data_IF_930349110070
#
_entry.id   IF_930349110070
#
_cell.length_a   1.000
_cell.length_b   1.000
_cell.length_c   1.000
_cell.angle_alpha   90.00
_cell.angle_beta   90.00
_cell.angle_gamma   90.00
#
_symmetry.space_group_name_H-M   'P 1'
#
loop_
_entity.id
_entity.type
_entity.pdbx_description
1 polymer ?
#
# COMPACT_ATOMS: atom_id res chain seq x y z
N UNK A 1 18.94 23.30 -12.23
CA UNK A 1 19.99 23.46 -11.99
C UNK A 1 20.61 22.28 -13.00
N UNK A 2 21.52 23.23 -13.61
CA UNK A 2 22.56 21.91 -14.45
C UNK A 2 23.78 21.40 -13.53
N UNK A 3 23.73 20.15 -13.90
CA UNK A 3 24.49 19.39 -13.50
C UNK A 3 25.99 19.82 -14.59
N UNK A 4 27.02 20.30 -13.87
CA UNK A 4 28.47 20.02 -14.43
C UNK A 4 29.19 19.06 -14.07
N UNK A 5 29.17 18.05 -15.19
CA UNK A 5 29.81 16.82 -14.82
C UNK A 5 31.15 17.82 -15.35
N UNK A 6 32.32 17.77 -13.88
CA UNK A 6 33.43 17.88 -13.71
C UNK A 6 34.09 17.14 -12.31
N UNK A 7 33.84 15.79 -12.16
CA UNK A 7 34.18 14.93 -11.64
C UNK A 7 34.66 14.26 -11.93
N UNK A 8 35.97 14.38 -10.87
CA UNK A 8 37.33 13.72 -11.12
C UNK A 8 37.27 11.96 -10.96
N UNK A 9 37.90 11.06 -11.40
CA UNK A 9 37.49 10.01 -11.44
C UNK A 9 37.41 9.23 -9.81
N UNK A 10 36.53 8.35 -9.60
CA UNK A 10 36.37 7.80 -7.96
C UNK A 10 37.83 7.18 -8.01
N UNK A 11 38.97 7.72 -7.04
CA UNK A 11 39.57 6.58 -6.68
C UNK A 11 38.78 5.80 -5.37
N UNK A 12 39.19 4.29 -5.95
CA UNK A 12 38.56 4.09 -4.93
C UNK A 12 39.65 2.96 -3.99
N UNK A 13 40.28 3.82 -3.77
CA UNK A 13 41.42 3.83 -2.65
C UNK A 13 41.90 5.06 -2.45
N UNK A 14 42.33 5.49 -1.02
CA UNK A 14 42.89 6.75 -0.64
C UNK A 14 43.93 6.74 -1.28
N UNK A 15 44.78 8.38 -1.40
CA UNK A 15 46.38 8.27 -2.19
C UNK A 15 47.18 7.61 -1.14
N UNK A 16 47.28 7.41 -0.33
CA UNK A 16 48.06 6.85 1.69
C UNK A 16 47.20 5.85 2.08
N UNK A 17 47.25 4.26 1.99
CA UNK A 17 46.43 3.68 2.60
C UNK A 17 46.74 3.81 3.99
N UNK A 18 48.15 4.14 4.39
CA UNK A 18 48.70 3.96 5.75
C UNK A 18 48.49 4.93 6.10
N UNK A 19 47.97 6.26 5.83
CA UNK A 19 47.59 7.57 6.77
C UNK A 19 46.76 7.68 7.73
N UNK A 20 46.83 7.88 8.58
CA UNK A 20 45.84 7.98 9.78
C UNK A 20 44.22 8.72 9.44
N UNK A 21 43.07 8.63 9.50
CA UNK A 21 41.96 8.81 8.95
C UNK A 21 41.60 10.39 10.04
N UNK A 22 41.49 11.53 9.56
CA UNK A 22 41.24 12.60 9.66
C UNK A 22 39.53 12.82 9.60
N UNK A 23 38.84 12.73 11.22
CA UNK A 23 37.17 13.31 10.47
C UNK A 23 36.81 14.58 10.83
N UNK A 24 36.64 14.71 9.50
CA UNK A 24 35.56 16.29 9.56
C UNK A 24 34.78 16.20 10.35
N UNK A 25 34.52 16.79 11.46
CA UNK A 25 33.53 17.14 12.00
C UNK A 25 32.33 17.86 11.97
N UNK A 26 33.05 19.01 10.69
CA UNK A 26 31.59 19.70 10.01
C UNK A 26 30.75 18.43 9.65
N UNK A 27 31.03 17.51 8.88
CA UNK A 27 30.15 16.77 8.02
C UNK A 27 29.70 15.99 9.03
N UNK A 28 29.48 15.38 10.00
CA UNK A 28 29.04 14.66 10.94
C UNK A 28 27.39 15.21 11.23
N UNK A 29 26.67 13.82 10.43
CA UNK A 29 25.02 14.53 10.76
C UNK A 29 24.80 13.39 12.40
N UNK A 30 24.58 14.30 13.51
CA UNK A 30 24.16 13.57 14.93
C UNK A 30 23.06 12.81 14.51
N UNK A 31 21.84 13.16 13.92
CA UNK A 31 20.53 13.16 13.76
C UNK A 31 20.64 11.35 13.51
N UNK A 32 21.76 11.43 12.29
CA UNK A 32 22.20 10.00 11.46
C UNK A 32 22.67 9.15 12.46
N UNK A 33 23.88 9.40 13.33
CA UNK A 33 24.31 8.57 14.49
C UNK A 33 23.46 8.22 15.28
N UNK A 34 22.82 9.14 15.46
CA UNK A 34 21.48 8.91 16.75
C UNK A 34 20.66 7.49 16.41
N UNK A 35 20.09 7.96 15.60
CA UNK A 35 19.07 6.55 14.83
C UNK A 35 19.74 5.42 13.94
N UNK A 36 21.17 5.52 13.72
CA UNK A 36 21.99 4.34 13.83
C UNK A 36 21.96 3.28 14.69
N UNK A 37 22.86 4.18 16.04
CA UNK A 37 23.08 3.26 17.35
C UNK A 37 21.92 2.83 17.90
N UNK A 38 20.66 3.73 17.76
CA UNK A 38 19.37 3.46 18.32
C UNK A 38 19.02 1.71 17.78
N UNK A 39 19.13 1.95 16.22
CA UNK A 39 18.45 0.34 15.36
C UNK A 39 19.18 -0.31 15.64
N UNK A 40 20.89 0.09 16.09
CA UNK A 40 21.69 -1.40 16.59
C UNK A 40 21.83 -2.23 17.58
N UNK A 41 21.48 -0.82 18.60
CA UNK A 41 20.61 -1.33 19.87
C UNK A 41 19.46 -2.24 20.49
N UNK A 42 18.40 -1.70 19.40
CA UNK A 42 17.34 -2.43 19.23
C UNK A 42 17.30 -3.66 18.55
N UNK A 43 18.29 -3.67 17.25
CA UNK A 43 18.61 -5.45 16.78
C UNK A 43 19.29 -6.03 17.53
N UNK A 44 20.36 -5.94 18.32
CA UNK A 44 21.26 -7.08 18.95
C UNK A 44 20.88 -7.61 20.25
N UNK A 45 19.49 -7.18 20.89
CA UNK A 45 18.90 -8.03 22.00
C UNK A 45 17.68 -9.48 20.64
N UNK A 46 17.87 -9.07 19.69
CA UNK A 46 17.24 -10.15 18.78
C UNK A 46 18.19 -11.25 18.68
N UNK A 47 19.33 -10.99 18.14
CA UNK A 47 20.34 -11.79 18.08
C UNK A 47 20.73 -12.53 18.78
N UNK A 48 20.94 -12.20 20.48
CA UNK A 48 21.38 -13.03 21.76
C UNK A 48 19.72 -13.36 21.78
N UNK A 49 18.82 -13.32 22.10
CA UNK A 49 17.34 -13.65 22.70
C UNK A 49 17.16 -14.93 21.66
N UNK A 50 17.55 -14.62 20.06
CA UNK A 50 16.45 -15.79 19.19
C UNK A 50 18.24 -16.36 18.96
N UNK A 51 19.22 -16.50 19.27
CA UNK A 51 20.48 -16.90 19.13
C UNK A 51 20.67 -17.58 17.73
N UNK A 52 20.60 -16.18 17.23
CA UNK A 52 20.81 -16.39 15.49
C UNK A 52 22.21 -16.46 14.99
N UNK A 53 22.44 -17.78 14.54
CA UNK A 53 23.94 -17.83 14.22
C UNK A 53 24.24 -17.26 12.98
N UNK A 54 25.36 -17.33 12.84
CA UNK A 54 26.01 -17.04 11.74
C UNK A 54 25.46 -17.08 10.29
N UNK A 55 25.30 -18.15 10.05
CA UNK A 55 25.11 -18.93 9.60
C UNK A 55 23.39 -18.63 8.77
N UNK A 56 22.19 -17.96 9.74
CA UNK A 56 21.32 -18.34 9.76
C UNK A 56 21.12 -16.08 8.92
N UNK A 57 22.31 -15.69 9.35
CA UNK A 57 22.48 -14.40 9.40
C UNK A 57 22.80 -14.35 7.77
N UNK A 58 23.87 -15.18 7.57
CA UNK A 58 24.45 -15.32 5.85
C UNK A 58 23.20 -15.84 5.20
N UNK A 59 22.05 -16.82 5.55
CA UNK A 59 21.18 -16.81 4.96
C UNK A 59 20.49 -15.54 4.22
N UNK A 60 19.91 -14.77 5.17
CA UNK A 60 19.26 -13.65 5.44
C UNK A 60 20.12 -12.34 4.33
N UNK A 61 21.35 -12.84 4.57
CA UNK A 61 22.10 -11.97 4.04
C UNK A 61 21.67 -12.31 1.87
N UNK A 62 21.68 -13.56 1.89
CA UNK A 62 21.92 -13.87 0.15
C UNK A 62 19.64 -13.77 -0.07
N UNK A 63 18.68 -13.78 0.93
CA UNK A 63 17.52 -13.01 0.31
C UNK A 63 17.36 -12.08 -0.06
N UNK A 64 18.71 -10.69 0.92
CA UNK A 64 18.35 -9.62 0.72
C UNK A 64 19.39 -9.05 -1.19
N UNK A 65 20.61 -9.83 -0.76
CA UNK A 65 21.25 -10.04 -2.02
C UNK A 65 20.53 -9.97 -3.22
N UNK A 66 19.62 -10.82 -3.39
CA UNK A 66 18.44 -11.62 -4.53
C UNK A 66 17.65 -10.69 -4.82
N UNK A 67 16.75 -10.13 -3.90
CA UNK A 67 15.96 -8.67 -3.71
C UNK A 67 16.57 -7.87 -4.43
N UNK A 68 18.50 -7.52 -4.18
CA UNK A 68 18.60 -5.96 -4.79
C UNK A 68 18.86 -6.26 -6.58
N UNK A 69 19.48 -7.84 -6.77
CA UNK A 69 19.66 -7.90 -7.97
C UNK A 69 17.83 -7.86 -8.90
N UNK A 70 16.79 -8.13 -7.97
CA UNK A 70 15.86 -8.33 -8.69
C UNK A 70 15.22 -7.07 -8.84
N UNK A 71 15.27 -6.08 -7.97
CA UNK A 71 15.49 -4.59 -8.12
C UNK A 71 13.46 -4.56 -7.13
N UNK A 72 13.73 -5.72 -6.42
CA UNK A 72 12.30 -5.93 -5.03
C UNK A 72 12.63 -5.82 -3.98
N UNK A 73 13.84 -4.75 -3.44
CA UNK A 73 13.98 -4.69 -2.43
C UNK A 73 12.65 -3.80 -1.49
N UNK A 74 12.69 -2.41 -2.66
CA UNK A 74 11.55 -1.96 -1.88
C UNK A 74 9.95 -2.87 -1.54
N UNK A 75 9.56 -3.50 -2.73
CA UNK A 75 8.53 -4.07 -2.64
C UNK A 75 8.89 -5.26 -1.15
N UNK A 76 9.82 -5.51 -0.64
CA UNK A 76 10.18 -6.22 0.06
C UNK A 76 9.76 -5.29 1.72
N UNK A 77 10.51 -4.37 1.08
CA UNK A 77 10.48 -3.48 2.62
C UNK A 77 8.60 -3.16 2.88
N UNK A 78 8.33 -2.75 1.95
CA UNK A 78 6.42 -2.22 1.80
C UNK A 78 5.84 -3.23 2.74
N UNK A 79 6.29 -4.42 2.70
CA UNK A 79 5.53 -6.07 3.08
C UNK A 79 6.20 -6.06 4.36
N UNK A 80 7.35 -5.68 5.02
CA UNK A 80 7.85 -6.26 5.96
C UNK A 80 7.81 -4.86 7.27
N UNK A 81 8.44 -4.02 6.63
CA UNK A 81 8.48 -2.81 7.82
C UNK A 81 7.43 -1.73 7.62
N UNK A 82 6.83 -1.20 6.57
CA UNK A 82 5.72 0.11 6.69
C UNK A 82 5.12 -0.39 7.65
N UNK A 83 4.20 -1.42 7.75
CA UNK A 83 3.23 -1.36 9.21
C UNK A 83 3.54 -1.02 10.21
N UNK A 84 5.18 -1.00 10.97
CA UNK A 84 6.03 -0.64 11.53
C UNK A 84 5.55 1.04 12.20
N UNK A 85 5.25 1.79 11.20
CA UNK A 85 4.95 3.20 11.37
C UNK A 85 3.37 3.38 11.12
N UNK A 86 2.50 2.18 10.93
CA UNK A 86 1.25 2.63 10.74
C UNK A 86 0.49 2.61 12.04
N UNK A 87 0.16 3.91 12.30
CA UNK A 87 -0.45 3.87 13.73
C UNK A 87 -1.68 4.00 13.65
N UNK A 88 -2.33 3.03 12.56
CA UNK A 88 -3.88 2.35 12.35
C UNK A 88 -3.69 1.04 13.15
N UNK A 89 -2.45 0.05 12.89
CA UNK A 89 -2.53 -1.11 13.63
C UNK A 89 -2.37 -0.85 15.24
N UNK A 90 -2.38 0.28 15.47
CA UNK A 90 -2.42 0.30 17.15
C UNK A 90 -3.86 -0.09 17.94
N UNK A 91 -3.56 -1.39 18.99
CA UNK A 91 -4.68 -1.67 19.72
C UNK A 91 -5.43 -0.40 20.20
N UNK A 92 -6.81 -0.61 19.73
CA UNK A 92 -8.01 0.49 20.37
C UNK A 92 -8.22 1.51 18.90
N UNK A 93 -8.26 1.68 17.83
CA UNK A 93 -7.79 2.73 16.36
C UNK A 93 -9.81 2.00 15.91
N UNK A 94 -10.42 2.52 16.30
CA UNK A 94 -11.73 2.92 15.66
C UNK A 94 -11.90 3.07 14.36
N UNK A 95 -11.13 3.85 13.85
CA UNK A 95 -11.29 4.55 12.19
C UNK A 95 -11.04 3.11 11.04
N UNK A 96 -11.07 3.61 10.03
CA UNK A 96 -10.21 2.56 8.74
C UNK A 96 -9.31 2.59 9.33
N UNK A 97 -8.68 1.14 9.01
CA UNK A 97 -7.17 0.69 9.18
C UNK A 97 -6.45 1.31 7.92
N UNK A 98 -5.81 2.30 7.54
CA UNK A 98 -4.64 2.37 6.85
C UNK A 98 -3.99 0.98 6.18
N UNK A 99 -3.63 1.03 5.09
CA UNK A 99 -2.66 0.01 4.18
C UNK A 99 -1.44 0.89 3.89
N UNK A 100 -0.09 -0.03 3.28
CA UNK A 100 1.17 1.04 2.60
C UNK A 100 0.54 1.31 1.62
N UNK A 101 0.89 2.23 0.07
CA UNK A 101 0.75 2.30 -0.93
C UNK A 101 1.04 1.14 -2.05
N UNK A 102 1.97 0.41 -1.37
CA UNK A 102 2.50 -0.78 -2.93
C UNK A 102 3.50 -0.03 -3.95
N UNK A 103 3.81 -0.54 -4.61
CA UNK A 103 4.70 -0.51 -5.72
C UNK A 103 4.20 -0.15 -6.67
N UNK A 104 3.11 -0.42 -6.71
CA UNK A 104 2.63 0.06 -8.09
C UNK A 104 1.50 1.33 -8.16
N UNK A 105 1.62 1.88 -7.10
CA UNK A 105 1.38 3.44 -7.96
C UNK A 105 1.78 3.97 -8.81
N UNK A 106 1.13 5.04 -9.63
CA UNK A 106 1.73 5.65 -10.97
C UNK A 106 0.77 6.88 -10.67
N UNK A 107 1.34 8.24 -10.30
CA UNK A 107 0.77 9.03 -9.87
C UNK A 107 0.09 10.21 -11.09
N UNK A 108 -0.48 10.67 -11.47
CA UNK A 108 -1.72 11.33 -12.58
C UNK A 108 -2.59 10.87 -13.03
N UNK A 109 -3.34 9.38 -12.68
CA UNK A 109 -4.59 8.89 -13.14
C UNK A 109 -5.46 10.11 -13.55
N UNK A 110 -6.59 9.69 -14.63
CA UNK A 110 -7.42 10.61 -15.02
C UNK A 110 -8.53 10.35 -13.99
N UNK A 111 -8.40 12.38 -13.79
CA UNK A 111 -9.99 12.68 -13.35
C UNK A 111 -10.73 12.54 -13.87
N UNK A 112 -11.82 11.53 -13.29
CA UNK A 112 -13.15 11.03 -14.11
C UNK A 112 -14.24 11.89 -13.48
N UNK A 113 -15.30 12.13 -14.95
CA UNK A 113 -16.39 12.40 -14.37
C UNK A 113 -17.64 12.00 -14.84
N UNK A 114 -18.42 11.96 -13.41
CA UNK A 114 -19.59 11.64 -12.99
C UNK A 114 -20.66 11.13 -14.22
N UNK A 115 -21.30 10.14 -14.55
CA UNK A 115 -21.60 9.25 -15.44
C UNK A 115 -23.28 9.58 -15.19
N UNK A 116 -23.76 9.69 -14.07
CA UNK A 116 -25.19 9.82 -13.36
C UNK A 116 -25.06 11.10 -12.13
N UNK A 117 -26.72 10.95 -11.73
CA UNK A 117 -27.14 11.58 -10.61
C UNK A 117 -25.98 10.96 -9.21
N UNK A 118 -25.44 12.31 -8.77
CA UNK A 118 -24.31 11.79 -7.82
C UNK A 118 -22.76 11.68 -8.07
N UNK A 119 -22.22 10.68 -7.32
CA UNK A 119 -20.94 11.15 -7.74
C UNK A 119 -20.54 9.17 -8.24
N UNK A 120 -20.85 8.81 -9.15
CA UNK A 120 -20.82 7.63 -9.80
C UNK A 120 -20.30 7.49 -11.31
N UNK A 121 -18.69 6.71 -11.07
CA UNK A 121 -17.90 7.11 -11.58
C UNK A 121 -17.51 5.33 -12.49
N UNK A 122 -16.69 5.13 -13.28
CA UNK A 122 -16.47 4.36 -14.43
C UNK A 122 -14.80 4.25 -14.45
N UNK A 123 -14.54 3.06 -13.63
CA UNK A 123 -12.48 3.16 -13.89
C UNK A 123 -12.65 3.41 -15.64
N UNK A 124 -11.22 3.40 -16.24
CA UNK A 124 -10.78 3.30 -17.67
C UNK A 124 -10.73 2.03 -18.18
N UNK A 125 -11.14 1.33 -18.67
CA UNK A 125 -10.96 -0.23 -18.86
C UNK A 125 -11.21 -0.65 -20.38
N UNK A 126 -10.58 -1.99 -20.95
CA UNK A 126 -10.90 -2.20 -22.80
C UNK A 126 -12.47 -2.59 -22.39
N UNK A 127 -12.90 -1.99 -23.89
CA UNK A 127 -14.52 -2.34 -23.96
C UNK A 127 -14.85 -3.36 -24.09
N UNK A 128 -13.99 -5.04 -23.88
CA UNK A 128 -14.03 -6.01 -23.84
C UNK A 128 -13.46 -6.53 -22.11
N UNK A 129 -13.13 -5.95 -21.40
CA UNK A 129 -12.44 -6.11 -20.00
C UNK A 129 -12.63 -7.19 -19.71
N UNK A 130 -11.26 -8.23 -19.80
CA UNK A 130 -12.22 -9.83 -18.88
C UNK A 130 -12.15 -9.62 -17.37
N UNK A 131 -12.67 -10.51 -17.67
CA UNK A 131 -13.48 -10.47 -15.79
C UNK A 131 -14.74 -10.53 -15.40
N UNK A 132 -15.16 -10.78 -14.01
CA UNK A 132 -16.53 -10.24 -13.49
C UNK A 132 -16.75 -8.56 -13.24
N UNK A 133 -18.02 -8.00 -13.83
CA UNK A 133 -17.77 -6.48 -13.63
C UNK A 133 -18.76 -6.07 -11.92
N UNK A 134 -18.13 -5.26 -11.44
CA UNK A 134 -17.87 -5.24 -9.65
C UNK A 134 -18.01 -3.82 -9.76
N UNK A 135 -19.45 -3.22 -8.97
CA UNK A 135 -19.62 -1.69 -8.14
C UNK A 135 -19.33 -1.66 -7.26
N UNK A 136 -18.27 -1.13 -6.79
CA UNK A 136 -18.05 -0.34 -5.42
C UNK A 136 -18.61 0.77 -4.93
N UNK A 137 -19.44 0.66 -3.76
CA UNK A 137 -19.62 2.31 -3.26
C UNK A 137 -19.20 2.51 -1.97
N UNK A 138 -19.79 3.33 -1.52
CA UNK A 138 -19.46 4.03 0.08
C UNK A 138 -19.31 5.67 0.45
N UNK A 139 -18.76 5.82 1.12
CA UNK A 139 -18.80 7.35 2.10
C UNK A 139 -17.51 7.39 3.01
N UNK A 140 -17.44 8.58 2.41
CA UNK A 140 -15.92 8.71 3.35
C UNK A 140 -15.96 9.96 4.08
N UNK A 141 -15.87 9.71 5.44
CA UNK A 141 -15.99 10.26 6.73
C UNK A 141 -15.17 10.88 7.74
N UNK A 142 -15.25 11.51 8.63
CA UNK A 142 -14.05 11.88 9.59
C UNK A 142 -14.74 10.78 10.61
N UNK A 143 -13.85 11.02 11.68
CA UNK A 143 -14.08 10.16 13.14
C UNK A 143 -14.95 10.58 13.99
N UNK A 144 -15.54 11.66 14.15
CA UNK A 144 -16.92 11.79 14.33
C UNK A 144 -18.24 12.03 13.66
N UNK A 145 -18.01 11.45 12.52
CA UNK A 145 -19.15 11.17 11.36
C UNK A 145 -19.51 12.60 10.36
N UNK A 146 -19.03 13.56 10.62
CA UNK A 146 -18.71 14.75 9.19
C UNK A 146 -18.82 13.62 7.98
N UNK A 147 -19.58 13.76 7.35
CA UNK A 147 -19.03 13.32 5.71
C UNK A 147 -17.77 14.38 5.14
N UNK A 148 -17.12 13.64 4.43
CA UNK A 148 -15.90 14.49 3.81
C UNK A 148 -16.33 14.68 2.44
N UNK A 149 -16.88 15.61 2.06
CA UNK A 149 -17.36 15.74 0.89
C UNK A 149 -15.98 16.66 -0.11
N UNK A 150 -16.67 16.34 -1.61
CA UNK A 150 -15.42 16.65 -2.74
C UNK A 150 -13.74 15.86 -1.89
N UNK A 151 -13.65 14.95 -1.15
CA UNK A 151 -12.53 14.22 -0.82
C UNK A 151 -12.32 13.76 -2.59
N UNK A 152 -10.89 13.48 -2.75
CA UNK A 152 -10.24 12.53 -3.91
C UNK A 152 -10.40 11.70 -3.37
N UNK A 153 -10.44 10.31 -4.20
CA UNK A 153 -10.29 9.18 -4.28
C UNK A 153 -9.40 8.93 -5.91
N UNK A 154 -8.26 8.48 -4.96
CA UNK A 154 -7.37 8.02 -6.15
C UNK A 154 -6.84 6.45 -6.16
N UNK A 155 -7.79 5.60 -7.05
CA UNK A 155 -7.91 3.87 -6.73
C UNK A 155 -7.21 3.36 -8.26
N UNK A 156 -6.65 2.36 -7.93
CA UNK A 156 -5.91 1.04 -8.82
C UNK A 156 -6.18 0.18 -8.36
N UNK A 157 -6.32 -1.08 -9.41
CA UNK A 157 -6.34 -2.54 -8.85
C UNK A 157 -5.31 -3.10 -10.04
N UNK A 158 -5.29 -4.45 -10.07
CA UNK A 158 -5.09 -5.28 -11.27
C UNK A 158 -6.39 -5.79 -12.22
N UNK A 159 -5.44 -6.01 -13.63
CA UNK A 159 -6.49 -6.89 -14.32
C UNK A 159 -6.77 -8.12 -13.77
N UNK A 160 -7.49 -8.80 -14.85
CA UNK A 160 -7.91 -10.66 -14.55
C UNK A 160 -6.68 -11.07 -14.87
N UNK A 161 -5.64 -10.85 -15.29
CA UNK A 161 -4.21 -11.08 -15.62
C UNK A 161 -3.24 -11.19 -14.18
N UNK A 162 -3.92 -10.68 -13.16
CA UNK A 162 -2.92 -10.22 -11.73
C UNK A 162 -2.07 -9.04 -12.06
N UNK A 163 -1.96 -7.99 -13.30
CA UNK A 163 -1.04 -7.27 -13.66
C UNK A 163 -1.82 -6.22 -14.01
N UNK A 164 -0.79 -4.60 -13.19
CA UNK A 164 -1.32 -3.90 -13.30
C UNK A 164 -0.96 -2.90 -13.74
N UNK A 165 -1.56 -1.99 -14.89
CA UNK A 165 -1.56 -1.11 -15.60
C UNK A 165 -0.30 -0.52 -15.56
N UNK A 166 0.43 0.27 -16.71
CA UNK A 166 1.57 0.91 -16.65
C UNK A 166 2.39 0.29 -16.41
N UNK A 167 2.87 -0.61 -15.92
CA UNK A 167 3.81 -1.31 -15.95
C UNK A 167 4.72 -2.25 -17.56
N UNK A 168 4.28 -2.08 -18.23
CA UNK A 168 4.67 -2.89 -19.55
C UNK A 168 4.89 -4.45 -19.34
N UNK A 169 4.30 -4.63 -18.38
CA UNK A 169 4.33 -6.50 -18.72
C UNK A 169 3.62 -6.65 -19.47
N UNK A 170 2.43 -6.09 -19.71
CA UNK A 170 0.88 -6.74 -20.55
C UNK A 170 0.47 -5.58 -21.79
N UNK A 171 -0.53 -5.94 -22.59
CA UNK A 171 -1.19 -5.25 -23.42
C UNK A 171 -2.35 -3.98 -23.07
N UNK A 172 -2.50 -4.15 -21.71
CA UNK A 172 -3.23 -2.92 -21.17
C UNK A 172 -2.95 -1.47 -21.78
N UNK A 173 -4.28 -1.25 -21.87
CA UNK A 173 -4.01 0.88 -22.12
C UNK A 173 -3.84 1.21 -21.07
N UNK A 174 -3.11 2.51 -21.37
CA UNK A 174 -2.85 3.17 -20.45
C UNK A 174 -3.72 3.38 -19.31
N UNK A 175 -3.85 3.62 -17.69
CA UNK A 175 -4.69 3.74 -17.11
C UNK A 175 -5.89 2.97 -17.09
N UNK A 176 -5.62 1.79 -17.05
CA UNK A 176 -6.78 0.53 -17.40
C UNK A 176 -6.78 0.30 -16.32
N UNK A 177 -7.84 0.33 -15.23
CA UNK A 177 -8.63 0.20 -14.00
C UNK A 177 -7.79 0.95 -13.08
N UNK A 178 -7.58 2.44 -13.49
CA UNK A 178 -6.87 3.68 -12.92
C UNK A 178 -7.63 4.78 -12.77
N UNK A 179 -7.80 5.13 -11.31
CA UNK A 179 -8.50 6.55 -11.68
C UNK A 179 -9.40 7.46 -10.60
N UNK A 180 -9.23 8.61 -10.84
CA UNK A 180 -9.44 9.46 -9.69
C UNK A 180 -10.77 10.34 -9.69
N UNK A 181 -11.47 10.54 -8.78
CA UNK A 181 -12.94 11.32 -8.63
C UNK A 181 -12.95 11.79 -7.04
N UNK A 182 -14.18 12.83 -7.14
CA UNK A 182 -14.77 13.12 -6.04
C UNK A 182 -15.74 12.48 -5.38
N UNK A 183 -15.98 12.30 -3.87
CA UNK A 183 -17.16 12.09 -3.40
C UNK A 183 -17.87 13.52 -3.82
N UNK A 184 -19.43 12.95 -3.70
CA UNK A 184 -20.64 13.85 -3.68
C UNK A 184 -20.69 14.85 -2.43
N UNK A 185 -21.69 15.81 -2.12
CA UNK A 185 -21.89 16.57 -1.07
C UNK A 185 -21.85 15.69 0.21
N UNK A 186 -22.30 14.81 0.17
CA UNK A 186 -23.20 14.05 1.20
C UNK A 186 -21.49 12.89 1.26
N UNK A 187 -20.31 13.00 0.73
CA UNK A 187 -18.89 12.16 1.05
C UNK A 187 -19.53 11.06 0.66
N UNK A 188 -20.59 10.71 -0.30
CA UNK A 188 -20.85 9.06 -0.80
C UNK A 188 -19.80 8.84 -2.29
N UNK A 189 -19.43 7.85 -3.11
CA UNK A 189 -18.88 7.52 -3.61
C UNK A 189 -19.71 6.07 -4.63
N UNK A 190 -19.63 6.01 -6.10
CA UNK A 190 -19.62 4.81 -6.17
C UNK A 190 -19.14 4.63 -7.69
N UNK A 191 -17.98 3.60 -8.00
CA UNK A 191 -17.54 3.37 -9.00
C UNK A 191 -17.64 2.28 -9.90
N UNK A 192 -17.65 1.64 -10.87
CA UNK A 192 -17.50 0.89 -11.34
C UNK A 192 -16.08 0.17 -12.16
N UNK A 193 -16.20 -0.76 -12.00
CA UNK A 193 -14.66 -1.73 -12.48
C UNK A 193 -14.97 -3.61 -12.44
N UNK A 194 -13.98 -4.35 -12.65
CA UNK A 194 -14.30 -5.78 -12.42
C UNK A 194 -13.24 -6.24 -10.66
N UNK A 195 -13.94 -7.15 -11.10
CA UNK A 195 -13.63 -8.07 -9.65
C UNK A 195 -12.09 -8.30 -9.64
N UNK A 196 -10.95 -7.86 -8.69
CA UNK A 196 -9.69 -8.28 -9.22
C UNK A 196 -9.26 -9.63 -8.64
N UNK A 197 -8.06 -10.29 -9.29
CA UNK A 197 -7.86 -11.30 -8.94
C UNK A 197 -6.25 -11.32 -7.80
N UNK A 198 -6.81 -12.59 -7.43
CA UNK A 198 -5.07 -12.77 -6.36
C UNK A 198 -3.81 -13.07 -7.16
N UNK A 199 -2.88 -12.18 -6.87
CA UNK A 199 -1.51 -11.89 -7.79
C UNK A 199 -0.69 -11.64 -7.22
N UNK A 200 0.67 -12.24 -7.41
CA UNK A 200 1.61 -11.65 -7.10
C UNK A 200 2.62 -11.39 -7.77
N UNK A 201 3.53 -10.16 -7.14
CA UNK A 201 4.63 -9.72 -7.91
C UNK A 201 5.30 -10.47 -9.46
N UNK A 202 5.11 -10.14 -10.28
CA UNK A 202 5.54 -10.51 -11.66
C UNK A 202 6.63 -10.69 -11.54
N UNK A 203 7.92 -10.59 -11.07
CA UNK A 203 8.93 -10.53 -10.93
C UNK A 203 9.89 -11.23 -9.96
N UNK A 204 8.88 -12.11 -8.44
CA UNK A 204 9.36 -12.69 -7.28
C UNK A 204 10.23 -13.96 -7.73
N UNK A 205 11.26 -13.59 -6.78
CA UNK A 205 12.36 -14.71 -7.23
C UNK A 205 11.86 -15.57 -6.08
N UNK A 206 12.05 -17.37 -6.61
CA UNK A 206 11.97 -18.28 -6.10
C UNK A 206 12.39 -18.25 -4.20
N UNK A 207 13.34 -17.45 -4.25
CA UNK A 207 14.00 -17.67 -2.62
C UNK A 207 12.93 -16.75 -1.87
N UNK A 208 12.17 -16.08 -2.47
CA UNK A 208 11.45 -15.39 -1.34
C UNK A 208 9.95 -16.15 -1.16
N UNK A 209 9.45 -16.95 -2.05
CA UNK A 209 8.77 -18.34 -2.29
C UNK A 209 8.74 -19.14 -1.04
N UNK A 210 10.02 -19.25 -1.04
CA UNK A 210 10.50 -20.77 -0.06
C UNK A 210 10.79 -19.50 1.50
N UNK A 211 10.57 -18.17 1.48
CA UNK A 211 10.80 -17.85 2.37
C UNK A 211 9.16 -17.64 3.12
N UNK A 212 8.53 -17.38 1.75
CA UNK A 212 6.93 -17.20 2.15
C UNK A 212 6.39 -18.41 2.61
N UNK A 213 6.66 -19.96 2.18
CA UNK A 213 6.15 -21.27 2.54
C UNK A 213 6.95 -21.11 3.64
N UNK A 214 8.21 -20.69 4.17
CA UNK A 214 8.78 -21.07 5.82
C UNK A 214 8.03 -20.44 6.68
N UNK A 215 7.55 -19.09 6.10
CA UNK A 215 6.41 -18.40 7.07
C UNK A 215 5.04 -18.49 7.06
N UNK A 216 4.23 -20.13 6.66
CA UNK A 216 3.17 -20.11 6.22
C UNK A 216 2.56 -19.12 5.79
N UNK A 217 2.91 -18.57 5.15
CA UNK A 217 2.45 -17.73 3.90
C UNK A 217 1.94 -17.46 2.62
N UNK A 218 0.86 -17.47 2.17
CA UNK A 218 0.47 -17.67 0.46
C UNK A 218 1.93 -17.05 0.01
N UNK A 219 1.70 -17.60 -1.02
CA UNK A 219 2.34 -16.79 -2.38
C UNK A 219 1.71 -15.77 -3.21
N UNK A 220 0.26 -15.45 -3.12
CA UNK A 220 -0.92 -15.09 -3.91
C UNK A 220 -1.04 -14.17 -2.68
N UNK A 221 -1.28 -12.39 -3.21
CA UNK A 221 -1.75 -11.36 -1.96
C UNK A 221 -3.27 -11.55 -2.43
N UNK A 222 -4.13 -11.22 -1.42
CA UNK A 222 -5.57 -11.75 -1.62
C UNK A 222 -6.26 -10.75 -2.43
N UNK A 223 -7.51 -11.31 -3.52
CA UNK A 223 -7.66 -9.68 -4.18
C UNK A 223 -7.99 -8.55 -3.47
N UNK A 224 -7.93 -7.15 -4.30
CA UNK A 224 -8.10 -6.05 -3.31
C UNK A 224 -7.95 -5.26 -4.18
N UNK A 225 -8.60 -4.01 -4.11
CA UNK A 225 -8.50 -2.81 -4.32
C UNK A 225 -7.88 -1.65 -3.57
N UNK A 226 -6.86 -0.32 -4.25
CA UNK A 226 -6.51 0.34 -3.76
C UNK A 226 -7.22 1.69 -3.75
N UNK A 227 -7.00 2.44 -2.61
CA UNK A 227 -7.72 3.78 -2.07
C UNK A 227 -6.44 4.72 -1.97
N UNK A 228 -6.35 5.62 -2.64
CA UNK A 228 -5.76 6.86 -1.82
C UNK A 228 -6.63 8.05 -1.71
N UNK A 229 -6.88 8.76 -0.52
CA UNK A 229 -7.99 9.27 -0.25
C UNK A 229 -7.20 10.83 0.22
N UNK A 230 -7.60 12.14 -0.71
CA UNK A 230 -7.22 13.65 -0.35
C UNK A 230 -8.17 14.20 0.06
N UNK A 231 -8.11 15.27 0.85
CA UNK A 231 -8.91 16.12 1.42
C UNK A 231 -8.27 16.86 2.58
N UNK A 232 -8.39 18.53 2.35
CA UNK A 232 -7.79 19.36 3.54
C UNK A 232 -8.22 19.14 4.64
N UNK A 233 -9.24 18.61 5.45
CA UNK A 233 -9.78 18.10 6.80
C UNK A 233 -9.10 17.03 6.98
N UNK A 234 -8.08 15.79 6.27
CA UNK A 234 -7.61 14.97 6.79
C UNK A 234 -5.90 15.26 7.45
N UNK A 235 -5.52 14.79 8.50
CA UNK A 235 -4.88 14.74 9.01
C UNK A 235 -3.17 14.62 8.40
N UNK A 236 -2.26 15.07 9.08
CA UNK A 236 -1.24 14.60 8.94
C UNK A 236 -0.75 15.33 7.28
N UNK A 237 -0.31 14.88 6.21
CA UNK A 237 0.05 15.32 5.17
C UNK A 237 -1.29 15.22 4.09
N UNK A 238 -2.15 15.59 4.34
CA UNK A 238 -3.36 15.53 3.99
C UNK A 238 -3.92 14.78 3.35
N UNK A 239 -3.04 13.39 3.03
CA UNK A 239 -3.66 12.08 2.34
C UNK A 239 -4.06 10.79 3.33
N UNK A 240 -4.54 9.90 3.44
CA UNK A 240 -5.04 8.39 3.57
C UNK A 240 -5.08 7.29 2.96
N UNK A 241 -4.49 6.34 3.14
CA UNK A 241 -3.84 5.10 2.22
C UNK A 241 -4.93 3.71 2.84
N UNK A 242 -5.47 3.02 2.25
CA UNK A 242 -5.65 2.04 2.30
C UNK A 242 -6.47 0.78 1.18
N UNK A 243 -6.15 -0.19 1.81
CA UNK A 243 -6.71 -1.28 0.30
C UNK A 243 -8.09 -1.60 0.56
N UNK A 244 -8.98 -2.51 -0.18
CA UNK A 244 -10.23 -2.73 -0.16
C UNK A 244 -10.03 -4.07 -0.44
N UNK A 245 -10.22 -5.25 0.87
CA UNK A 245 -10.13 -6.93 0.43
C UNK A 245 -11.82 -7.27 0.61
N UNK A 246 -11.56 -8.62 0.07
CA UNK A 246 -12.77 -9.69 -0.26
C UNK A 246 -13.29 -10.33 0.91
N UNK A 247 -14.01 -10.19 1.41
CA UNK A 247 -14.94 -11.21 2.44
C UNK A 247 -15.05 -12.44 1.60
N UNK A 248 -14.33 -13.56 2.76
CA UNK A 248 -14.36 -15.24 2.02
C UNK A 248 -13.06 -14.96 0.74
N UNK A 249 -12.42 -14.54 1.01
CA UNK A 249 -11.39 -14.55 0.23
C UNK A 249 -10.09 -15.42 0.86
N UNK A 250 -9.76 -16.50 -0.01
CA UNK A 250 -8.73 -17.94 1.10
C UNK A 250 -7.43 -17.14 1.02
N UNK A 251 -7.06 -16.13 0.70
CA UNK A 251 -5.53 -15.78 0.67
C UNK A 251 -5.78 -14.49 1.71
N UNK A 252 -7.13 -14.21 2.41
CA UNK A 252 -7.16 -12.86 3.18
C UNK A 252 -6.28 -13.16 4.40
N UNK A 253 -6.09 -14.42 5.55
CA UNK A 253 -5.55 -14.49 5.88
C UNK A 253 -3.95 -15.11 6.24
N UNK A 254 -3.56 -15.21 5.27
CA UNK A 254 -2.04 -15.97 5.02
C UNK A 254 -1.92 -14.55 3.69
N UNK A 255 -1.77 -13.61 3.74
CA UNK A 255 -1.41 -12.05 2.97
C UNK A 255 0.26 -12.48 3.19
N UNK A 256 0.51 -12.67 2.23
CA UNK A 256 2.57 -12.32 2.02
C UNK A 256 3.03 -11.11 2.34
N UNK A 257 1.74 -10.38 2.14
CA UNK A 257 2.55 -8.60 2.73
C UNK A 257 1.88 -8.49 4.26
N UNK A 258 1.16 -9.20 4.76
CA UNK A 258 0.42 -9.26 5.59
C UNK A 258 -0.54 -8.18 6.10
N UNK A 259 -1.08 -7.37 5.10
CA UNK A 259 -1.72 -6.23 4.72
C UNK A 259 -3.28 -6.26 4.82
N UNK A 260 -3.49 -7.47 4.67
CA UNK A 260 -4.74 -8.41 4.68
C UNK A 260 -5.36 -8.04 6.36
N UNK A 261 -6.28 -7.59 6.08
CA UNK A 261 -7.21 -6.90 7.42
C UNK A 261 -8.66 -7.27 7.24
N UNK A 262 -9.59 -8.38 8.22
CA UNK A 262 -10.47 -8.23 7.81
C UNK A 262 -11.66 -7.15 8.34
N UNK A 263 -11.20 -6.34 9.24
CA UNK A 263 -12.21 -4.83 9.01
C UNK A 263 -11.97 -4.24 7.72
N UNK A 264 -11.42 -4.67 6.88
CA UNK A 264 -10.76 -4.00 5.67
C UNK A 264 -11.53 -4.58 4.14
N UNK A 265 -12.32 -5.93 4.51
CA UNK A 265 -13.01 -6.84 3.54
C UNK A 265 -14.31 -6.52 3.77
N UNK A 266 -14.81 -6.32 2.54
CA UNK A 266 -16.16 -6.19 2.32
C UNK A 266 -16.67 -7.15 1.94
N UNK A 267 -17.79 -6.82 1.99
CA UNK A 267 -18.83 -8.00 1.45
C UNK A 267 -19.47 -8.06 0.17
N UNK A 268 -19.76 -9.15 -0.90
CA UNK A 268 -19.99 -8.97 -2.07
C UNK A 268 -21.08 -9.78 -2.54
N UNK A 269 -22.37 -8.77 -3.01
CA UNK A 269 -23.63 -9.54 -3.83
C UNK A 269 -23.51 -9.84 -4.52
N UNK A 270 -24.17 -10.85 -5.45
CA UNK A 270 -24.35 -10.86 -7.00
C UNK A 270 -25.67 -11.21 -7.32
N UNK A 271 -25.69 -9.84 -8.38
CA UNK A 271 -26.97 -9.52 -9.07
C UNK A 271 -27.07 -10.24 -10.17
N UNK A 272 -28.38 -10.20 -10.88
CA UNK A 272 -28.85 -11.46 -11.97
C UNK A 272 -29.74 -10.57 -12.67
N UNK A 273 -30.23 -9.79 -12.15
CA UNK A 273 -31.59 -8.89 -12.35
C UNK A 273 -31.39 -7.92 -13.88
N UNK A 274 -31.85 -8.51 -15.05
CA UNK A 274 -31.61 -8.00 -16.52
C UNK A 274 -31.93 -6.56 -16.24
N UNK A 275 -32.88 -5.78 -15.44
CA UNK A 275 -33.32 -4.70 -15.64
C UNK A 275 -32.16 -3.69 -15.01
N UNK A 276 -31.67 -4.41 -14.16
CA UNK A 276 -30.41 -3.48 -13.19
C UNK A 276 -29.04 -3.88 -13.70
N UNK A 277 -28.79 -4.83 -14.53
CA UNK A 277 -27.98 -5.01 -15.82
C UNK A 277 -28.08 -3.77 -16.82
N UNK A 278 -28.87 -3.92 -17.00
CA UNK A 278 -29.17 -2.07 -17.95
C UNK A 278 -29.25 -1.18 -17.50
N UNK A 279 -29.75 -1.05 -16.26
CA UNK A 279 -29.54 0.18 -16.06
C UNK A 279 -27.96 0.59 -15.30
N UNK A 280 -27.51 -0.62 -14.75
CA UNK A 280 -26.14 -0.13 -14.33
C UNK A 280 -24.98 0.16 -15.86
N UNK A 281 -25.45 -0.37 -17.06
CA UNK A 281 -24.78 -0.46 -18.52
C UNK A 281 -24.20 -2.08 -18.41
N UNK A 282 -24.27 -2.68 -18.19
CA UNK A 282 -23.76 -4.12 -17.97
C UNK A 282 -24.39 -4.78 -18.85
N UNK A 283 -25.36 -4.32 -19.86
CA UNK A 283 -25.96 -5.27 -20.49
C UNK A 283 -24.84 -5.92 -21.66
N UNK A 284 -24.96 -7.54 -21.71
CA UNK A 284 -24.36 -8.25 -22.06
C UNK A 284 -23.30 -9.55 -20.79
N UNK A 285 -23.71 -8.66 -19.78
CA UNK A 285 -23.22 -9.65 -18.69
C UNK A 285 -24.55 -10.31 -18.00
N UNK A 286 -23.99 -11.90 -17.72
CA UNK A 286 -25.14 -12.24 -17.17
C UNK A 286 -25.49 -12.14 -15.64
N UNK A 287 -24.21 -11.51 -15.07
CA UNK A 287 -24.57 -10.69 -13.53
C UNK A 287 -23.30 -9.92 -13.36
N UNK A 288 -23.69 -9.35 -12.10
CA UNK A 288 -22.18 -8.39 -11.52
C UNK A 288 -21.95 -9.01 -10.29
N UNK A 289 -21.08 -8.11 -9.79
CA UNK A 289 -21.12 -7.91 -7.92
C UNK A 289 -21.04 -6.58 -7.63
N UNK A 290 -21.78 -6.35 -6.34
CA UNK A 290 -21.75 -4.97 -5.65
C UNK A 290 -21.23 -5.48 -4.21
N UNK A 291 -20.27 -4.34 -4.04
CA UNK A 291 -19.56 -4.54 -2.86
C UNK A 291 -19.63 -2.64 -2.10
N UNK A 292 -19.87 -2.87 -0.89
CA UNK A 292 -20.28 -1.31 -0.28
C UNK A 292 -19.02 -1.23 0.86
N UNK A 293 -18.56 -0.31 1.07
CA UNK A 293 -17.06 -0.14 2.26
C UNK A 293 -17.36 1.74 2.56
N UNK A 294 -17.65 1.62 3.82
CA UNK A 294 -17.50 3.76 4.06
C UNK A 294 -15.84 3.04 4.76
N UNK A 295 -15.47 4.62 4.52
CA UNK A 295 -14.04 5.14 5.06
C UNK A 295 -14.16 6.06 5.93
N UNK A 296 -13.89 5.70 7.51
CA UNK A 296 -14.10 6.85 8.47
C UNK A 296 -12.21 7.14 8.97
N UNK A 297 -11.83 7.73 8.60
CA UNK A 297 -10.68 8.52 8.51
C UNK A 297 -10.33 9.76 9.55
N UNK A 298 -9.29 9.70 10.15
CA UNK A 298 -8.96 10.62 11.11
C UNK A 298 -8.61 11.86 10.36
N UNK A 299 -9.26 13.15 10.85
CA UNK A 299 -8.90 14.24 10.38
C UNK A 299 -8.51 15.46 11.44
N UNK A 300 -7.66 16.44 10.85
CA UNK A 300 -7.12 17.21 12.15
C UNK A 300 -7.61 17.89 13.48
N UNK A 301 -9.28 17.54 13.33
CA UNK A 301 -9.63 18.02 14.13
C UNK A 301 -10.33 16.70 14.99
N UNK A 302 -10.08 15.71 14.82
CA UNK A 302 -10.86 14.05 14.96
C UNK A 302 -9.57 13.17 15.54
N UNK A 303 -7.91 13.52 15.33
CA UNK A 303 -7.29 12.85 16.12
C UNK A 303 -7.13 12.84 17.43
N UNK A 304 -7.61 10.91 18.16
CA UNK A 304 -7.72 11.02 19.64
C UNK A 304 -6.19 11.89 19.79
N UNK A 305 -6.10 12.82 20.70
CA UNK A 305 -4.79 13.26 21.32
C UNK A 305 -4.29 11.74 22.32
N UNK A 306 -3.52 10.68 21.94
CA UNK A 306 -2.69 9.82 22.90
C UNK A 306 -1.69 10.77 23.49
N UNK A 307 -2.13 11.05 25.08
CA UNK A 307 -0.79 11.21 25.19
C UNK A 307 0.35 11.62 25.05
N UNK A 308 1.28 13.11 25.47
CA UNK A 308 2.12 12.62 25.60
C UNK A 308 2.81 12.04 26.87
N UNK A 309 2.95 10.59 26.82
CA UNK A 309 3.85 10.19 27.78
C UNK A 309 4.06 8.65 26.95
N UNK A 310 5.68 8.59 26.27
CA UNK A 310 5.94 7.35 26.80
C UNK A 310 7.51 8.25 26.95
N UNK A 311 7.50 8.56 28.08
CA UNK A 311 8.76 8.75 28.54
C UNK A 311 9.13 7.41 29.08
N UNK A 312 10.36 7.37 28.24
CA UNK A 312 10.98 6.41 28.84
C UNK A 312 11.21 6.50 30.41
N UNK A 313 11.19 5.41 31.12
CA UNK A 313 11.37 5.45 32.73
C UNK A 313 12.88 5.58 32.58
N UNK A 314 13.10 6.59 33.39
CA UNK A 314 14.91 6.18 34.22
C UNK A 314 15.14 4.85 34.28
N UNK A 315 16.10 4.56 33.68
CA UNK A 315 16.90 3.28 34.30
C UNK A 315 17.52 3.60 35.52
N UNK A 316 17.01 2.96 36.53
CA UNK A 316 17.51 3.22 37.98
C UNK A 316 18.72 2.71 38.04
N UNK A 317 20.06 3.33 38.37
CA UNK A 317 21.52 2.50 39.20
C UNK A 317 21.43 2.09 39.73
#
# INVERSE_FOLDING_TARGET
>A
MTLSSTDKPLLLRPADPDAPVEIDETKLNHRLIEIEEALVAAIAPVFREKKITHAEYELFRDVIRVLQRSNAVEGFLDVWLDRLTDETTADGWEGTPSNPEGPYYVPGAPLLKSIGPGACYVLPMRSDEPGVPLIVSGQVRAMDGKPLAMAELDTWQCADTGVYSMLGMDDQPDWNLRGRFHTDQEGRFEFRTIRPVPYMPADIQQIILDFYDALGKAHYRPRHIHLKVRHEDIAADGQFMTQLYFQGDPYLQADPGQNAHTRLAMPTVTNHEPAELKARGLQGHDFFHTAHFDLTIATATTVPRRAAQQAVPPTRS
#
